data_IF_820450672404
#
_entry.id   IF_820450672404
#
_cell.length_a   1.000
_cell.length_b   1.000
_cell.length_c   1.000
_cell.angle_alpha   90.00
_cell.angle_beta   90.00
_cell.angle_gamma   90.00
#
_symmetry.space_group_name_H-M   'P 1'
#
loop_
_entity.id
_entity.type
_entity.pdbx_description
1 polymer ?
#
# COMPACT_ATOMS: atom_id res chain seq x y z
N UNK A 1 9.77 -17.82 17.46
CA UNK A 1 8.71 -17.06 16.47
C UNK A 1 8.93 -15.91 16.61
N UNK A 2 9.29 -15.32 17.20
CA UNK A 2 9.50 -13.32 17.54
C UNK A 2 10.69 -12.77 16.64
N UNK A 3 11.63 -13.70 15.97
CA UNK A 3 12.86 -13.33 14.58
C UNK A 3 12.17 -13.38 13.96
N UNK A 4 11.09 -14.29 13.03
CA UNK A 4 10.62 -13.63 12.41
C UNK A 4 9.76 -13.18 11.77
N UNK A 5 8.73 -13.01 13.09
CA UNK A 5 7.63 -11.60 13.04
C UNK A 5 8.52 -10.56 12.91
N UNK A 6 9.87 -10.00 13.37
CA UNK A 6 10.52 -9.25 13.50
C UNK A 6 11.04 -8.76 12.24
N UNK A 7 11.44 -9.56 11.87
CA UNK A 7 12.31 -9.86 10.40
C UNK A 7 11.42 -9.16 9.37
N UNK A 8 10.14 -10.02 9.37
CA UNK A 8 8.80 -9.69 8.50
C UNK A 8 8.58 -8.01 8.66
N UNK A 9 8.30 -7.51 9.35
CA UNK A 9 7.94 -6.11 9.98
C UNK A 9 8.88 -5.25 9.63
N UNK A 10 9.89 -5.61 10.00
CA UNK A 10 11.40 -4.50 9.32
C UNK A 10 10.86 -4.39 7.65
N UNK A 11 10.70 -5.71 7.29
CA UNK A 11 10.41 -5.83 5.29
C UNK A 11 9.31 -4.94 5.24
N UNK A 12 7.79 -5.28 5.71
CA UNK A 12 6.86 -3.95 5.93
C UNK A 12 7.23 -2.52 5.76
N UNK A 13 7.83 -2.29 6.88
CA UNK A 13 8.41 -0.89 6.96
C UNK A 13 8.63 -0.49 6.02
N UNK A 14 10.19 -1.17 5.33
CA UNK A 14 10.47 -0.67 4.58
C UNK A 14 9.85 -0.94 3.02
N UNK A 15 8.99 -1.90 2.81
CA UNK A 15 8.13 -1.59 1.90
C UNK A 15 7.30 -0.25 1.74
N UNK A 16 6.63 -0.23 3.04
CA UNK A 16 5.72 0.88 2.68
C UNK A 16 6.71 2.68 3.00
N UNK A 17 8.01 2.76 3.26
CA UNK A 17 8.84 3.81 3.15
C UNK A 17 9.06 3.74 1.30
N UNK A 18 8.89 2.43 0.84
CA UNK A 18 9.12 2.35 -0.76
C UNK A 18 8.08 3.16 -1.03
N UNK A 19 7.00 2.46 -0.82
CA UNK A 19 5.85 3.07 -1.47
C UNK A 19 5.74 4.26 -1.24
N UNK A 20 5.85 5.14 -0.12
CA UNK A 20 5.32 6.60 0.44
C UNK A 20 6.31 7.16 -1.02
N UNK A 21 8.14 7.01 -0.79
CA UNK A 21 8.84 7.31 -1.82
C UNK A 21 8.62 7.06 -3.72
N UNK A 22 7.74 6.24 -3.47
CA UNK A 22 7.36 5.73 -4.97
C UNK A 22 5.92 6.92 -5.36
N UNK A 23 5.28 7.33 -4.70
CA UNK A 23 3.99 8.47 -4.68
C UNK A 23 4.37 9.61 -4.80
N UNK A 24 5.43 9.89 -3.86
CA UNK A 24 5.80 11.32 -4.22
C UNK A 24 6.76 11.55 -5.90
N UNK A 25 7.71 10.57 -5.47
CA UNK A 25 8.69 10.72 -6.84
C UNK A 25 7.48 10.80 -8.04
N UNK A 26 6.29 9.89 -8.36
CA UNK A 26 5.54 9.86 -9.23
C UNK A 26 4.88 11.47 -9.72
N UNK A 27 4.68 11.98 -8.59
CA UNK A 27 3.96 12.94 -8.33
C UNK A 27 4.61 14.14 -8.64
N UNK A 28 6.13 14.00 -8.62
CA UNK A 28 6.63 15.47 -8.81
C UNK A 28 7.84 14.90 -10.53
N UNK A 29 8.01 13.67 -10.98
CA UNK A 29 8.28 13.98 -12.47
C UNK A 29 7.25 13.12 -13.30
N UNK A 30 5.80 12.87 -13.06
CA UNK A 30 4.80 12.37 -13.55
C UNK A 30 4.99 10.47 -13.94
N UNK A 31 3.96 10.01 -13.40
CA UNK A 31 4.21 8.61 -13.53
C UNK A 31 4.71 7.70 -15.00
N UNK A 32 4.74 8.72 -15.96
CA UNK A 32 4.57 7.86 -17.04
C UNK A 32 7.15 8.08 -17.17
N UNK A 33 7.29 9.29 -16.62
CA UNK A 33 8.86 9.17 -16.50
C UNK A 33 9.41 8.33 -15.50
N UNK A 34 8.86 7.58 -14.53
CA UNK A 34 9.53 6.71 -13.66
C UNK A 34 9.43 5.40 -13.95
N UNK A 35 10.02 4.65 -14.72
CA UNK A 35 10.56 3.42 -15.33
C UNK A 35 10.42 2.50 -14.42
N UNK A 36 10.98 2.96 -13.09
CA UNK A 36 11.41 2.13 -12.47
C UNK A 36 10.76 2.11 -11.03
N UNK A 37 9.59 2.61 -11.09
CA UNK A 37 8.21 2.35 -9.64
C UNK A 37 7.50 2.22 -9.72
N UNK A 38 7.18 2.09 -10.80
CA UNK A 38 5.81 1.33 -11.49
C UNK A 38 4.59 2.72 -10.80
N UNK A 39 3.45 2.11 -11.33
CA UNK A 39 1.92 2.71 -11.20
C UNK A 39 1.82 2.40 -9.90
N UNK A 40 2.53 3.12 -8.79
CA UNK A 40 1.88 2.88 -7.62
C UNK A 40 0.50 3.76 -6.50
N UNK A 41 0.66 5.17 -7.81
CA UNK A 41 -0.89 6.18 -7.50
C UNK A 41 -1.84 5.49 -8.08
N UNK A 42 -1.76 4.35 -8.93
CA UNK A 42 -2.74 4.05 -10.16
C UNK A 42 -3.09 2.61 -8.85
N UNK A 43 -2.54 1.68 -8.67
CA UNK A 43 -2.65 0.71 -7.84
C UNK A 43 -3.44 0.97 -6.55
N UNK A 44 -2.88 2.25 -5.77
CA UNK A 44 -3.84 2.42 -4.58
C UNK A 44 -5.05 2.70 -4.54
N UNK A 45 -5.51 3.61 -6.06
CA UNK A 45 -6.39 3.92 -6.66
C UNK A 45 -7.41 2.78 -6.93
N UNK A 46 -6.91 2.02 -7.40
CA UNK A 46 -7.50 0.93 -8.19
C UNK A 46 -7.97 0.00 -6.47
N UNK A 47 -7.19 -0.46 -6.05
CA UNK A 47 -7.50 -0.99 -4.43
C UNK A 47 -8.71 -0.28 -3.96
N UNK A 48 -8.88 1.04 -3.60
CA UNK A 48 -9.65 2.17 -2.92
C UNK A 48 -10.88 2.23 -3.70
N UNK A 49 -10.74 2.04 -4.85
CA UNK A 49 -11.93 2.27 -6.18
C UNK A 49 -12.72 0.48 -5.66
N UNK A 50 -12.20 -0.27 -5.80
CA UNK A 50 -12.32 -1.93 -5.42
C UNK A 50 -13.34 -1.79 -4.17
N UNK A 51 -12.36 -1.37 -2.87
CA UNK A 51 -13.07 -1.46 -1.82
C UNK A 51 -14.82 -0.44 -1.81
N UNK A 52 -14.66 0.53 -2.56
CA UNK A 52 -15.93 1.27 -2.45
C UNK A 52 -16.84 0.87 -3.48
N UNK A 53 -16.46 0.00 -4.42
CA UNK A 53 -17.45 -0.52 -5.20
C UNK A 53 -18.56 -1.59 -5.05
N UNK A 54 -17.68 -2.55 -3.89
CA UNK A 54 -18.16 -3.73 -3.25
C UNK A 54 -18.99 -3.33 -1.77
N UNK A 55 -18.76 -1.83 -1.57
CA UNK A 55 -20.09 -1.08 -0.50
C UNK A 55 -19.83 -1.48 0.89
N UNK A 56 -21.18 -2.35 1.27
CA UNK A 56 -20.49 -2.56 3.00
C UNK A 56 -19.44 -4.12 2.78
N UNK A 57 -19.64 -4.65 1.99
CA UNK A 57 -18.56 -5.84 1.85
C UNK A 57 -16.74 -5.34 1.80
N UNK A 58 -16.64 -4.13 1.19
CA UNK A 58 -15.52 -3.42 0.81
C UNK A 58 -15.05 -2.93 2.41
N UNK A 59 -16.01 -1.88 3.30
CA UNK A 59 -16.26 -1.59 4.18
C UNK A 59 -15.34 -2.98 5.62
N UNK A 60 -15.93 -3.77 5.54
CA UNK A 60 -16.05 -4.76 6.20
C UNK A 60 -14.12 -5.18 5.47
N UNK A 61 -14.05 -5.07 4.77
CA UNK A 61 -12.68 -5.67 4.44
C UNK A 61 -11.45 -5.13 4.74
N UNK A 62 -11.79 -3.90 4.69
CA UNK A 62 -10.76 -2.72 5.37
C UNK A 62 -10.57 -2.88 6.67
N UNK A 63 -12.35 -2.65 7.28
CA UNK A 63 -11.95 -2.99 8.95
C UNK A 63 -11.02 -4.14 9.39
N UNK A 64 -10.78 -5.18 8.69
CA UNK A 64 -10.28 -6.54 8.74
C UNK A 64 -8.76 -5.98 8.85
N UNK A 65 -8.58 -5.25 7.66
CA UNK A 65 -7.31 -4.86 7.08
C UNK A 65 -6.53 -4.19 8.32
N UNK A 66 -7.12 -3.09 8.54
CA UNK A 66 -6.59 -1.99 9.51
C UNK A 66 -6.82 -2.46 10.97
N UNK A 67 -7.07 -3.33 11.23
CA UNK A 67 -6.81 -4.75 12.34
C UNK A 67 -5.82 -5.46 12.44
N UNK A 68 -5.16 -5.46 11.09
CA UNK A 68 -3.97 -6.57 11.05
C UNK A 68 -2.88 -5.86 11.23
N UNK A 69 -3.10 -4.08 10.14
CA UNK A 69 -1.63 -3.44 10.60
C UNK A 69 -1.48 -2.89 12.17
N UNK A 70 -2.54 -2.73 12.95
CA UNK A 70 -2.43 -1.96 14.37
C UNK A 70 -2.00 -3.30 15.20
N UNK A 71 -1.75 -4.39 14.90
CA UNK A 71 -1.58 -5.58 16.11
C UNK A 71 0.22 -6.80 15.75
#
# INVERSE_FOLDING_TARGET
MDKMKKTIGAMTDLGIALLTFGIIASLLVGPANLSFVGNVVGNITDLVAALGSNGLVGLITLMIVLNLVDR
#
